data_IF_584423152246
#
_entry.id   IF_584423152246
#
_cell.length_a   1.000
_cell.length_b   1.000
_cell.length_c   1.000
_cell.angle_alpha   90.00
_cell.angle_beta   90.00
_cell.angle_gamma   90.00
#
_symmetry.space_group_name_H-M   'P 1'
#
loop_
_entity.id
_entity.type
_entity.pdbx_description
1 polymer ?
#
# COMPACT_ATOMS: atom_id res chain seq x y z
N UNK A 1 -23.06 17.70 7.65
CA UNK A 1 -23.97 16.93 7.32
C UNK A 1 -23.88 16.57 6.08
N UNK A 2 -23.26 15.48 5.28
CA UNK A 2 -23.13 14.12 6.29
C UNK A 2 -22.23 13.29 5.03
N UNK A 3 -21.24 13.24 5.01
CA UNK A 3 -20.45 12.26 4.11
C UNK A 3 -21.25 11.22 3.87
N UNK A 4 -21.90 10.76 2.83
CA UNK A 4 -23.16 9.56 2.89
C UNK A 4 -22.27 8.22 2.46
N UNK A 5 -22.35 7.37 3.24
CA UNK A 5 -21.60 6.12 3.51
C UNK A 5 -21.86 5.47 2.60
N UNK A 6 -22.58 5.93 1.56
CA UNK A 6 -22.80 4.53 0.18
C UNK A 6 -21.61 5.39 -0.17
N UNK A 7 -20.88 6.52 -0.39
CA UNK A 7 -19.70 6.63 -1.46
C UNK A 7 -18.30 6.07 -0.95
N UNK A 8 -18.60 5.58 0.03
CA UNK A 8 -17.29 5.43 0.88
C UNK A 8 -17.48 3.56 0.15
N UNK A 9 -18.68 2.93 0.44
CA UNK A 9 -18.38 1.70 0.08
C UNK A 9 -18.65 1.50 -1.09
N UNK A 10 -19.28 2.68 -1.95
CA UNK A 10 -18.95 2.45 -3.73
C UNK A 10 -17.67 2.41 -4.43
N UNK A 11 -17.08 3.48 -3.21
CA UNK A 11 -14.80 3.04 -3.33
C UNK A 11 -14.53 2.15 -2.97
N UNK A 12 -14.63 1.71 -2.14
CA UNK A 12 -14.19 0.20 -1.53
C UNK A 12 -15.10 -0.79 -2.75
N UNK A 13 -16.06 -0.99 -2.86
CA UNK A 13 -16.66 -1.95 -4.12
C UNK A 13 -16.01 -1.39 -5.37
N UNK A 14 -15.72 -0.47 -5.56
CA UNK A 14 -14.77 -0.17 -6.83
C UNK A 14 -13.54 -0.84 -6.59
N UNK A 15 -12.64 -1.03 -5.60
CA UNK A 15 -11.49 -1.63 -5.49
C UNK A 15 -11.68 -2.97 -5.42
N UNK A 16 -12.51 -3.37 -4.47
CA UNK A 16 -12.85 -4.62 -4.64
C UNK A 16 -13.46 -5.35 -5.95
N UNK A 17 -14.44 -4.99 -6.51
CA UNK A 17 -14.88 -5.13 -7.32
C UNK A 17 -13.72 -5.48 -9.05
N UNK A 18 -13.03 -4.05 -9.10
CA UNK A 18 -11.36 -4.55 -9.75
C UNK A 18 -10.84 -5.59 -9.89
N UNK A 19 -10.69 -5.52 -8.68
CA UNK A 19 -9.67 -6.77 -7.83
C UNK A 19 -9.93 -7.79 -7.97
N UNK A 20 -11.37 -8.71 -7.53
CA UNK A 20 -11.94 -9.76 -7.55
C UNK A 20 -13.04 -10.24 -8.59
N UNK A 21 -11.79 -10.66 -9.62
CA UNK A 21 -12.65 -11.37 -10.96
C UNK A 21 -11.37 -12.32 -10.85
N UNK A 22 -11.27 -13.37 -9.96
CA UNK A 22 -10.43 -14.46 -10.19
C UNK A 22 -11.57 -15.48 -10.11
N UNK A 23 -12.48 -15.48 -11.02
CA UNK A 23 -12.96 -16.64 -11.57
C UNK A 23 -12.22 -17.52 -12.30
N UNK A 24 -12.33 -18.81 -11.82
CA UNK A 24 -11.89 -20.05 -12.35
C UNK A 24 -12.62 -20.23 -13.36
N UNK A 25 -12.05 -19.35 -15.02
CA UNK A 25 -12.80 -20.28 -16.15
C UNK A 25 -12.39 -21.51 -16.07
N UNK A 26 -12.82 -22.30 -15.42
CA UNK A 26 -12.39 -23.90 -16.32
C UNK A 26 -12.34 -23.22 -17.93
N UNK A 27 -11.13 -24.40 -18.10
CA UNK A 27 -10.05 -24.40 -19.31
C UNK A 27 -11.00 -24.88 -20.29
N UNK A 28 -11.72 -23.87 -20.92
CA UNK A 28 -12.27 -23.48 -22.63
C UNK A 28 -11.27 -22.95 -23.50
N UNK A 29 -10.27 -23.51 -23.85
CA UNK A 29 -8.97 -23.29 -24.73
C UNK A 29 -9.60 -24.47 -25.39
N UNK A 30 -10.96 -24.08 -25.79
CA UNK A 30 -11.27 -24.23 -27.06
C UNK A 30 -10.40 -23.11 -27.80
N UNK A 31 -9.98 -23.76 -28.89
CA UNK A 31 -9.48 -22.58 -30.05
C UNK A 31 -10.28 -22.27 -30.97
N UNK A 32 -11.00 -21.34 -30.45
CA UNK A 32 -12.00 -20.58 -31.65
C UNK A 32 -11.03 -19.39 -31.13
N UNK A 33 -10.63 -19.03 -32.55
CA UNK A 33 -10.10 -17.51 -32.92
C UNK A 33 -11.49 -16.53 -33.10
N UNK A 34 -11.16 -15.78 -31.92
CA UNK A 34 -12.21 -15.12 -31.86
C UNK A 34 -11.62 -13.79 -32.18
N UNK A 35 -12.13 -13.13 -33.43
CA UNK A 35 -11.66 -11.87 -33.78
C UNK A 35 -11.54 -11.23 -32.66
N UNK A 36 -11.88 -10.81 -31.43
CA UNK A 36 -11.70 -9.93 -30.46
C UNK A 36 -10.33 -10.10 -29.75
N UNK A 37 -9.78 -11.22 -29.84
CA UNK A 37 -8.22 -11.54 -28.93
C UNK A 37 -7.48 -9.95 -29.32
N UNK A 38 -6.95 -9.33 -30.46
CA UNK A 38 -6.34 -8.14 -30.58
C UNK A 38 -6.62 -7.25 -30.08
N UNK A 39 -7.85 -7.01 -29.82
CA UNK A 39 -8.02 -5.33 -29.14
C UNK A 39 -8.27 -5.33 -27.72
N UNK A 40 -8.53 -6.81 -26.96
CA UNK A 40 -8.22 -7.37 -25.57
C UNK A 40 -6.59 -6.90 -25.55
N UNK A 41 -5.79 -7.84 -26.49
CA UNK A 41 -4.11 -7.48 -25.62
C UNK A 41 -3.78 -5.93 -25.89
N UNK A 42 -4.45 -5.07 -27.33
CA UNK A 42 -4.09 -3.96 -27.31
C UNK A 42 -4.56 -3.17 -26.09
N UNK A 43 -5.53 -3.37 -25.42
CA UNK A 43 -6.27 -2.64 -24.15
C UNK A 43 -5.69 -3.23 -23.06
N UNK A 44 -5.23 -4.34 -22.70
CA UNK A 44 -4.25 -4.81 -21.39
C UNK A 44 -2.92 -4.03 -21.39
N UNK A 45 -2.22 -4.08 -22.94
CA UNK A 45 -0.59 -3.51 -22.81
C UNK A 45 -1.14 -2.02 -22.40
N UNK A 46 -1.62 -1.13 -22.35
CA UNK A 46 -2.17 0.06 -21.95
C UNK A 46 -2.35 0.24 -20.50
N UNK A 47 -2.94 -0.68 -20.04
CA UNK A 47 -2.75 -0.58 -18.63
C UNK A 47 -2.03 -1.51 -17.71
N UNK A 48 -1.39 -2.66 -18.46
CA UNK A 48 0.31 -2.63 -18.02
C UNK A 48 1.09 -1.69 -17.65
N UNK A 49 1.80 -0.59 -18.88
CA UNK A 49 2.53 0.54 -19.15
C UNK A 49 1.95 1.20 -17.93
N UNK A 50 0.43 1.73 -17.86
CA UNK A 50 0.16 2.42 -16.95
C UNK A 50 0.56 2.26 -15.23
N UNK A 51 0.31 0.95 -15.21
CA UNK A 51 0.15 0.13 -13.49
C UNK A 51 2.12 0.04 -13.24
N UNK A 52 2.76 -0.05 -14.35
CA UNK A 52 3.84 0.04 -14.53
C UNK A 52 4.88 1.45 -13.70
N UNK A 53 4.29 2.70 -14.50
CA UNK A 53 4.21 3.60 -14.29
C UNK A 53 4.03 4.35 -12.85
N UNK A 54 2.74 3.99 -12.87
CA UNK A 54 2.42 4.29 -11.21
C UNK A 54 2.95 3.39 -10.09
N UNK A 55 3.76 2.16 -10.22
CA UNK A 55 4.68 0.98 -9.44
C UNK A 55 5.49 1.99 -9.49
N UNK A 56 6.26 2.48 -10.78
CA UNK A 56 7.83 3.24 -10.56
C UNK A 56 7.74 4.11 -9.89
N UNK A 57 6.49 5.50 -9.59
CA UNK A 57 6.59 6.44 -8.93
C UNK A 57 6.20 6.40 -8.07
N UNK A 58 5.35 5.55 -7.19
CA UNK A 58 5.47 5.10 -6.01
C UNK A 58 6.48 4.61 -5.41
N UNK A 59 7.21 4.15 -6.24
CA UNK A 59 8.79 3.42 -5.62
C UNK A 59 9.24 4.56 -5.42
N UNK A 60 9.71 5.77 -6.25
CA UNK A 60 11.05 6.95 -6.46
C UNK A 60 10.46 7.62 -5.18
N UNK A 61 9.10 8.10 -5.40
CA UNK A 61 8.32 9.08 -4.56
C UNK A 61 8.89 8.36 -2.75
N UNK A 62 8.31 7.03 -2.56
CA UNK A 62 8.61 6.47 -1.29
C UNK A 62 10.06 6.17 -0.84
N UNK A 63 10.78 5.73 -1.67
CA UNK A 63 12.42 5.69 -1.12
C UNK A 63 12.59 6.79 -1.15
N UNK A 64 12.36 8.19 -1.52
CA UNK A 64 13.26 9.46 -1.25
C UNK A 64 12.80 9.86 0.14
N UNK A 65 11.50 9.26 0.07
CA UNK A 65 11.30 9.42 1.65
C UNK A 65 11.65 8.96 3.15
N UNK A 66 12.11 7.62 2.62
CA UNK A 66 12.67 6.31 3.26
C UNK A 66 13.61 6.82 3.69
N UNK A 67 14.64 7.57 2.69
CA UNK A 67 16.08 8.18 2.57
C UNK A 67 16.22 8.72 3.36
N UNK A 68 15.14 10.62 3.15
CA UNK A 68 15.32 11.62 3.53
C UNK A 68 14.78 11.75 5.21
N UNK A 69 14.00 10.43 5.89
CA UNK A 69 13.69 10.37 7.04
C UNK A 69 14.92 9.48 8.02
N UNK A 70 15.14 8.59 7.01
CA UNK A 70 16.70 7.93 7.37
C UNK A 70 17.90 8.90 8.29
N UNK A 71 18.35 9.55 7.16
CA UNK A 71 19.00 10.72 7.07
C UNK A 71 19.05 11.97 7.71
N UNK A 72 17.51 12.54 8.26
CA UNK A 72 17.14 13.13 9.39
C UNK A 72 17.49 12.67 11.02
N UNK A 73 17.06 11.38 11.03
CA UNK A 73 17.32 10.47 12.27
C UNK A 73 18.74 10.49 12.73
N UNK A 74 19.78 10.58 11.44
CA UNK A 74 20.32 10.06 11.82
C UNK A 74 21.47 11.92 12.14
N UNK A 75 21.13 12.57 11.76
CA UNK A 75 21.63 14.19 11.83
C UNK A 75 20.93 14.37 13.59
N UNK A 76 20.18 13.93 13.74
CA UNK A 76 19.61 13.78 15.60
C UNK A 76 18.39 14.90 15.45
N UNK A 77 17.69 15.42 14.44
CA UNK A 77 17.03 16.41 14.36
C UNK A 77 15.32 15.92 15.02
N UNK A 78 14.88 16.96 16.20
CA UNK A 78 14.04 16.27 17.13
C UNK A 78 12.83 16.41 16.19
N UNK A 79 11.50 15.89 16.16
CA UNK A 79 10.74 14.74 17.03
C UNK A 79 11.60 13.66 16.20
N UNK A 80 12.37 12.54 16.30
CA UNK A 80 12.35 11.34 15.65
C UNK A 80 11.51 10.66 16.39
N UNK A 81 10.72 10.30 16.73
CA UNK A 81 9.65 9.70 16.37
C UNK A 81 8.52 9.87 14.75
N UNK A 82 8.78 10.93 14.88
CA UNK A 82 8.01 11.46 13.71
C UNK A 82 8.22 10.82 12.36
N UNK A 83 9.80 11.28 12.18
CA UNK A 83 10.58 11.03 11.17
C UNK A 83 10.77 9.46 10.61
N UNK A 84 10.20 8.46 11.97
CA UNK A 84 10.40 6.87 12.21
C UNK A 84 8.84 6.39 11.53
N UNK A 85 7.88 7.49 12.11
CA UNK A 85 6.53 6.99 11.80
C UNK A 85 6.38 7.25 9.84
N UNK A 86 7.00 8.19 9.67
CA UNK A 86 6.88 8.82 8.10
C UNK A 86 7.64 7.79 7.49
N UNK A 87 8.67 7.41 8.12
CA UNK A 87 9.45 6.06 7.35
C UNK A 87 8.69 4.84 7.00
N UNK A 88 8.14 4.56 8.50
CA UNK A 88 7.38 3.24 8.35
C UNK A 88 6.12 3.57 6.96
N UNK A 89 5.43 4.24 7.11
CA UNK A 89 4.39 4.57 6.06
C UNK A 89 5.33 4.06 4.96
N UNK A 90 6.06 5.08 4.28
CA UNK A 90 6.47 4.91 2.63
C UNK A 90 7.17 3.95 2.59
N UNK A 91 7.93 3.18 4.21
CA UNK A 91 8.39 1.94 3.06
C UNK A 91 7.60 0.72 3.27
N UNK A 92 6.17 0.70 3.74
CA UNK A 92 5.29 0.22 3.39
C UNK A 92 4.39 -0.12 2.13
N UNK A 93 4.36 1.70 1.98
CA UNK A 93 4.03 1.75 0.46
C UNK A 93 5.09 1.58 -0.99
N UNK A 94 6.38 1.62 -0.54
CA UNK A 94 7.43 0.87 -1.49
C UNK A 94 7.34 0.01 -1.65
N UNK A 95 7.13 -1.30 -0.50
CA UNK A 95 6.92 -2.41 -1.22
C UNK A 95 5.18 -2.60 -1.73
N UNK A 96 4.62 -2.15 -1.46
CA UNK A 96 3.19 -2.11 -2.20
C UNK A 96 3.86 -2.26 -4.59
N UNK A 97 5.07 -0.74 -4.17
CA UNK A 97 5.10 -0.14 -5.59
C UNK A 97 5.86 -1.54 -6.22
N UNK A 98 6.63 -2.33 -5.48
CA UNK A 98 7.74 -3.27 -5.88
C UNK A 98 6.74 -4.40 -6.53
N UNK A 99 5.83 -4.97 -5.92
CA UNK A 99 4.73 -5.82 -5.37
C UNK A 99 3.80 -5.97 -7.20
N UNK A 100 3.51 -4.43 -7.72
CA UNK A 100 2.94 -3.99 -8.36
C UNK A 100 3.40 -3.92 -9.47
N UNK A 101 4.97 -3.67 -9.54
CA UNK A 101 6.24 -3.94 -10.48
C UNK A 101 5.81 -5.61 -10.93
N UNK A 102 6.24 -6.25 -9.81
CA UNK A 102 6.51 -7.58 -9.55
C UNK A 102 5.56 -8.55 -10.02
N UNK A 103 4.27 -8.17 -9.96
CA UNK A 103 2.93 -8.77 -10.64
C UNK A 103 2.85 -8.33 -12.49
N UNK A 104 3.05 -6.97 -12.46
CA UNK A 104 3.01 -6.68 -13.91
C UNK A 104 4.40 -7.42 -15.10
N UNK A 105 5.43 -8.00 -14.44
CA UNK A 105 6.26 -8.43 -15.05
C UNK A 105 6.33 -10.00 -15.01
N UNK A 106 5.37 -10.79 -14.18
CA UNK A 106 5.22 -11.76 -14.26
C UNK A 106 4.11 -12.39 -15.07
N UNK A 107 3.00 -11.18 -15.44
CA UNK A 107 1.99 -11.32 -16.38
C UNK A 107 0.89 -12.26 -15.70
N UNK A 108 -0.16 -12.49 -16.64
CA UNK A 108 -1.11 -13.11 -16.65
C UNK A 108 -0.92 -15.09 -16.53
N UNK A 109 0.68 -15.31 -16.40
CA UNK A 109 1.19 -16.38 -17.06
C UNK A 109 1.33 -17.39 -15.83
N UNK A 110 0.93 -16.74 -14.34
CA UNK A 110 0.74 -17.83 -13.34
C UNK A 110 -0.60 -16.94 -12.76
N UNK A 111 -2.12 -17.40 -13.46
CA UNK A 111 -3.00 -17.77 -12.85
C UNK A 111 -4.01 -18.34 -11.83
N UNK A 112 -2.67 -18.58 -10.87
CA UNK A 112 -2.86 -19.50 -9.58
C UNK A 112 -4.22 -18.58 -8.53
N UNK A 113 -5.22 -19.40 -8.20
CA UNK A 113 -6.13 -18.94 -6.80
C UNK A 113 -5.22 -18.24 -5.91
N UNK A 114 -4.25 -18.93 -5.34
CA UNK A 114 -3.33 -18.35 -4.08
C UNK A 114 -2.72 -17.41 -4.56
N UNK A 115 -2.24 -17.08 -5.92
CA UNK A 115 -1.41 -15.78 -6.33
C UNK A 115 -2.44 -14.37 -6.27
N UNK A 116 -4.05 -14.70 -6.51
CA UNK A 116 -4.72 -13.67 -6.98
C UNK A 116 -5.01 -13.54 -5.14
N UNK A 117 -5.32 -14.21 -4.25
CA UNK A 117 -5.60 -14.23 -3.26
C UNK A 117 -4.42 -13.56 -2.44
N UNK A 118 -3.35 -13.58 -2.53
CA UNK A 118 -2.02 -13.29 -1.68
C UNK A 118 -1.66 -11.62 -2.41
N UNK A 119 -2.32 -11.50 -3.84
CA UNK A 119 -2.21 -9.63 -4.40
C UNK A 119 -2.82 -8.84 -3.51
N UNK A 120 -4.21 -9.47 -3.51
CA UNK A 120 -5.48 -8.73 -2.81
C UNK A 120 -4.90 -8.48 -1.05
N UNK A 121 -4.67 -9.83 -0.84
CA UNK A 121 -4.27 -9.76 0.55
C UNK A 121 -3.07 -8.19 1.06
N UNK A 122 -2.19 -8.48 0.37
CA UNK A 122 -0.51 -7.55 -0.05
C UNK A 122 -1.51 -6.37 -0.11
N UNK A 123 -2.52 -5.58 -0.75
CA UNK A 123 -2.92 -4.85 -1.17
C UNK A 123 -3.90 -3.80 0.32
N UNK A 124 -5.04 -4.91 1.08
CA UNK A 124 -5.36 -4.90 1.57
C UNK A 124 -4.79 -4.66 3.63
N UNK A 125 -3.69 -5.77 3.20
CA UNK A 125 -3.03 -5.04 4.32
C UNK A 125 -2.11 -3.92 4.39
N UNK A 126 -0.99 -3.24 3.92
CA UNK A 126 -0.68 -2.36 3.36
C UNK A 126 -1.21 -1.57 3.50
N UNK A 127 -2.41 -1.34 3.03
CA UNK A 127 -3.44 -0.29 3.74
C UNK A 127 -4.07 0.13 4.85
N UNK A 128 -4.17 -1.14 5.45
CA UNK A 128 -4.59 -1.22 6.59
C UNK A 128 -3.14 -0.54 7.47
N UNK A 129 -1.89 -1.09 7.46
CA UNK A 129 -0.67 -1.01 7.89
C UNK A 129 -0.49 0.51 7.87
N UNK A 130 -0.65 1.41 6.43
CA UNK A 130 -0.77 3.05 6.21
C UNK A 130 -1.13 4.20 7.00
N UNK A 131 -2.79 3.30 7.26
CA UNK A 131 -3.48 4.14 7.56
C UNK A 131 -3.66 4.21 9.10
N UNK A 132 -3.00 3.25 9.60
CA UNK A 132 -3.02 3.03 11.29
C UNK A 132 -1.62 3.90 11.23
N UNK A 133 -1.00 3.85 10.78
CA UNK A 133 0.52 4.69 10.91
C UNK A 133 0.33 6.05 10.68
N UNK A 134 -0.26 6.34 9.80
CA UNK A 134 -0.91 8.25 9.39
C UNK A 134 -1.56 8.63 10.79
N UNK A 135 -2.65 7.30 11.15
CA UNK A 135 -3.54 7.52 12.54
C UNK A 135 -2.79 7.83 13.66
N UNK A 136 -1.44 6.85 14.23
CA UNK A 136 -0.30 7.48 15.07
C UNK A 136 0.39 8.57 14.54
N UNK A 137 0.57 8.75 13.67
CA UNK A 137 1.66 9.85 12.79
C UNK A 137 0.95 11.47 13.77
N UNK A 138 -0.63 11.48 13.42
CA UNK A 138 -1.79 12.14 13.74
C UNK A 138 -1.72 12.44 15.17
N UNK A 139 -1.84 11.84 16.20
CA UNK A 139 -1.38 11.94 17.37
C UNK A 139 -0.75 12.13 18.09
N UNK A 140 0.35 11.45 17.68
CA UNK A 140 1.98 11.94 17.79
C UNK A 140 2.11 13.59 17.41
N UNK A 141 1.70 14.22 16.41
CA UNK A 141 1.99 15.48 16.08
C UNK A 141 0.69 16.26 17.46
N UNK A 142 -0.19 15.83 17.52
CA UNK A 142 -1.24 16.28 17.91
C UNK A 142 -0.77 16.56 19.70
N UNK A 143 -0.04 15.66 20.59
CA UNK A 143 0.56 15.18 21.73
C UNK A 143 1.73 16.35 21.79
N UNK A 144 2.70 16.09 20.41
CA UNK A 144 4.11 16.98 20.66
C UNK A 144 3.42 18.70 20.52
N UNK A 145 2.32 19.27 20.13
CA UNK A 145 2.13 20.12 19.90
C UNK A 145 1.38 20.71 21.58
N UNK A 146 0.08 20.39 21.95
CA UNK A 146 -0.30 20.36 23.65
C UNK A 146 0.77 20.45 24.33
N UNK A 147 1.53 19.00 24.58
CA UNK A 147 1.96 18.26 25.57
C UNK A 147 3.81 18.52 25.22
N UNK A 148 3.81 19.14 24.46
CA UNK A 148 5.88 19.19 24.15
C UNK A 148 6.58 19.18 25.62
N UNK A 149 6.26 19.78 26.76
CA UNK A 149 7.05 19.37 27.80
C UNK A 149 7.13 17.76 28.21
N UNK A 150 5.83 16.92 28.61
CA UNK A 150 5.87 16.16 28.63
C UNK A 150 6.15 14.81 27.57
N UNK A 151 5.83 15.30 26.36
CA UNK A 151 5.89 14.90 24.86
C UNK A 151 7.28 13.66 25.02
N UNK A 152 8.47 14.22 25.87
CA UNK A 152 9.71 13.64 25.51
C UNK A 152 9.58 12.23 26.44
N UNK A 153 8.56 12.35 28.07
CA UNK A 153 8.80 11.35 28.40
C UNK A 153 7.59 10.14 28.32
N UNK A 154 6.49 10.88 27.28
CA UNK A 154 5.02 9.63 26.72
C UNK A 154 5.68 9.23 25.59
N UNK A 155 6.33 9.48 24.71
CA UNK A 155 6.35 9.11 23.31
C UNK A 155 8.22 8.64 23.19
N UNK A 156 8.46 7.85 23.66
CA UNK A 156 9.36 7.02 23.37
C UNK A 156 10.06 6.50 22.47
N UNK A 157 11.15 6.31 21.39
CA UNK A 157 11.71 5.56 20.33
C UNK A 157 11.04 4.30 20.53
N UNK A 158 11.48 3.86 21.66
CA UNK A 158 11.22 1.96 21.40
C UNK A 158 9.90 2.24 21.89
N UNK A 159 8.91 2.44 22.24
CA UNK A 159 7.18 2.74 21.92
C UNK A 159 6.73 2.98 20.51
N UNK A 160 7.13 3.33 19.86
CA UNK A 160 6.79 3.68 18.45
C UNK A 160 7.42 2.51 17.90
N UNK A 161 8.46 1.80 18.07
CA UNK A 161 8.91 0.82 17.47
C UNK A 161 7.97 -0.41 18.10
N UNK A 162 7.77 -0.51 18.99
CA UNK A 162 6.51 -1.34 19.59
C UNK A 162 5.23 -1.43 18.72
N UNK A 163 5.28 0.16 18.40
CA UNK A 163 3.54 0.31 18.13
C UNK A 163 3.90 -0.13 16.13
N UNK A 164 5.08 0.22 15.31
CA UNK A 164 5.29 -0.03 14.34
C UNK A 164 4.86 -1.87 14.03
N UNK A 165 5.76 -2.37 15.22
CA UNK A 165 5.74 -4.09 15.08
C UNK A 165 4.29 -4.36 15.30
N UNK A 166 3.50 -3.90 16.22
CA UNK A 166 2.20 -4.25 16.40
C UNK A 166 0.95 -3.98 15.33
N UNK A 167 1.80 -2.72 14.36
CA UNK A 167 0.50 -2.03 13.20
C UNK A 167 0.54 -3.46 12.17
N UNK A 168 2.07 -3.96 12.42
CA UNK A 168 2.46 -4.98 11.18
C UNK A 168 1.79 -6.49 11.63
N UNK A 169 2.13 -6.57 12.49
CA UNK A 169 1.40 -7.56 12.72
C UNK A 169 -0.24 -7.85 12.63
N UNK A 170 -0.70 -6.72 13.39
CA UNK A 170 -2.46 -6.35 12.76
C UNK A 170 -2.60 -6.44 11.49
N UNK A 171 -1.96 -6.18 10.59
CA UNK A 171 -2.40 -5.93 9.07
C UNK A 171 -2.23 -7.25 8.53
N UNK A 172 -1.54 -7.96 9.56
CA UNK A 172 -1.50 -9.68 8.70
C UNK A 172 -2.75 -10.33 9.15
N UNK A 173 -3.36 -10.06 9.87
CA UNK A 173 -4.97 -10.23 10.58
C UNK A 173 -5.88 -9.52 9.67
#
# INVERSE_FOLDING_TARGET
MGIKTSDINQSAEFFMLSGVNCTNESVVSEIRYDPLYPYALNSNERWLMFKCLIGTLIIVCNLTVVISSGLIIKKGQQPKSTYLLLGNVSLADTMIGIFMIFVGILGTSMRSDQLCIFRLGMIICSAKVSIFSVCLLAIDRYIYILHGLYYQKWFNTTRVRIGIICIWIIGKF
#
